data_IF_950285561840
#
_entry.id   IF_950285561840
#
_cell.length_a   1.000
_cell.length_b   1.000
_cell.length_c   1.000
_cell.angle_alpha   90.00
_cell.angle_beta   90.00
_cell.angle_gamma   90.00
#
_symmetry.space_group_name_H-M   'P 1'
#
loop_
_entity.id
_entity.type
_entity.pdbx_description
1 polymer ?
#
# COMPACT_ATOMS: atom_id res chain seq x y z
N UNK A 1 -6.40 4.35 33.25
CA UNK A 1 -6.61 4.43 32.00
C UNK A 1 -6.07 5.15 31.67
N UNK A 2 -4.67 5.56 30.97
CA UNK A 2 -4.36 6.79 30.53
C UNK A 2 -5.10 7.46 29.38
N UNK A 3 -5.33 8.14 29.15
CA UNK A 3 -6.16 8.55 27.23
C UNK A 3 -5.17 9.12 26.46
N UNK A 4 -4.77 8.46 25.59
CA UNK A 4 -3.63 9.17 24.58
C UNK A 4 -3.90 9.97 23.60
N UNK A 5 -3.14 11.34 23.57
CA UNK A 5 -3.64 12.15 23.17
C UNK A 5 -3.70 11.63 21.37
N UNK A 6 -4.73 12.57 20.81
CA UNK A 6 -5.11 12.66 19.88
C UNK A 6 -4.41 14.16 18.93
N UNK A 7 -3.58 13.43 17.91
CA UNK A 7 -2.46 14.15 17.11
C UNK A 7 -3.79 14.80 16.20
N UNK A 8 -4.13 16.18 16.27
CA UNK A 8 -4.14 16.84 15.56
C UNK A 8 -3.93 17.23 14.19
N UNK A 9 -3.79 16.93 13.16
CA UNK A 9 -3.06 17.59 12.33
C UNK A 9 -4.09 18.47 11.42
N UNK A 10 -3.70 19.58 12.27
CA UNK A 10 -4.20 21.20 11.44
C UNK A 10 -3.11 21.46 10.42
N UNK A 11 -3.77 21.32 9.16
CA UNK A 11 -3.09 21.90 7.98
C UNK A 11 -3.82 23.10 7.96
N UNK A 12 -2.40 24.15 8.14
CA UNK A 12 -3.32 25.65 7.97
C UNK A 12 -3.09 26.22 6.44
N UNK A 13 -4.24 25.80 5.89
CA UNK A 13 -4.68 26.55 4.81
C UNK A 13 -4.76 28.41 5.19
N UNK A 14 -3.63 29.07 5.35
CA UNK A 14 -3.73 30.60 5.41
C UNK A 14 -3.19 31.36 4.19
N UNK A 15 -4.24 31.49 3.25
CA UNK A 15 -3.80 32.89 2.33
C UNK A 15 -5.26 33.78 2.65
N UNK A 16 -5.70 34.59 3.88
CA UNK A 16 -6.49 35.46 3.38
C UNK A 16 -5.59 37.03 2.48
N UNK A 17 -6.41 37.17 1.11
CA UNK A 17 -6.29 38.63 0.80
C UNK A 17 -7.34 39.12 0.67
N UNK A 18 -7.64 40.21 1.69
CA UNK A 18 -7.78 41.67 1.89
C UNK A 18 -8.38 42.41 0.81
N UNK A 19 -9.37 42.35 0.16
CA UNK A 19 -9.64 43.50 -1.33
C UNK A 19 -9.04 44.90 -0.19
N UNK A 20 -8.53 45.98 -0.75
CA UNK A 20 -9.43 47.25 -0.28
C UNK A 20 -8.52 48.00 -1.25
N UNK A 21 -9.28 48.84 -1.93
CA UNK A 21 -9.39 49.74 -3.30
C UNK A 21 -8.23 50.20 -3.97
N UNK A 22 -8.46 51.30 -4.61
CA UNK A 22 -7.61 51.60 -6.23
C UNK A 22 -7.09 52.84 -5.79
N UNK A 23 -5.44 53.40 -6.08
CA UNK A 23 -5.12 54.78 -6.35
C UNK A 23 -3.94 54.78 -7.17
N UNK A 24 -3.98 55.13 -8.23
CA UNK A 24 -2.95 55.75 -9.16
C UNK A 24 -1.33 54.86 -9.42
N UNK A 25 -1.67 55.40 -10.71
CA UNK A 25 -0.35 55.29 -12.15
C UNK A 25 1.14 55.14 -12.04
N UNK A 26 1.48 54.48 -13.10
CA UNK A 26 1.98 54.45 -14.23
C UNK A 26 3.44 54.23 -13.75
N UNK A 27 4.30 52.95 -13.77
CA UNK A 27 6.06 53.06 -14.58
C UNK A 27 5.93 51.81 -15.13
N UNK A 28 7.13 52.39 -16.35
CA UNK A 28 7.64 51.72 -17.47
C UNK A 28 7.32 50.32 -17.66
N UNK A 29 7.44 49.92 -18.75
CA UNK A 29 7.70 48.65 -19.47
C UNK A 29 9.37 48.31 -19.21
N UNK A 30 8.99 47.09 -18.61
CA UNK A 30 9.80 46.26 -18.57
C UNK A 30 9.17 44.89 -18.43
N UNK A 31 8.76 44.18 -19.77
CA UNK A 31 8.81 42.17 -19.97
C UNK A 31 9.82 41.73 -19.35
N UNK A 32 9.87 41.50 -18.05
CA UNK A 32 10.77 40.24 -18.23
C UNK A 32 10.93 39.13 -19.25
N UNK A 33 11.82 39.45 -20.77
CA UNK A 33 11.83 38.06 -21.20
C UNK A 33 11.43 37.06 -20.91
N UNK A 34 10.34 36.43 -20.93
CA UNK A 34 10.19 35.19 -20.24
C UNK A 34 10.94 34.27 -20.68
N UNK A 35 11.73 33.58 -19.82
CA UNK A 35 13.23 33.21 -19.88
C UNK A 35 12.71 31.80 -21.16
N UNK A 36 13.78 32.42 -21.98
CA UNK A 36 13.77 30.98 -23.22
C UNK A 36 14.43 30.01 -22.75
N UNK A 37 13.27 29.03 -22.44
CA UNK A 37 13.70 27.60 -21.87
C UNK A 37 14.22 27.58 -22.83
N UNK A 38 15.95 27.00 -22.61
CA UNK A 38 16.75 26.07 -22.89
C UNK A 38 16.05 25.17 -23.51
N UNK A 39 16.28 25.26 -24.90
CA UNK A 39 16.46 23.69 -25.54
C UNK A 39 16.03 22.69 -24.51
N UNK A 40 16.93 22.50 -24.19
CA UNK A 40 17.23 21.15 -23.15
C UNK A 40 16.21 20.97 -21.82
N UNK A 41 16.00 22.42 -21.71
CA UNK A 41 14.82 22.21 -19.82
C UNK A 41 13.53 22.19 -20.43
N UNK A 42 13.33 22.52 -22.07
CA UNK A 42 11.69 22.04 -22.70
C UNK A 42 12.04 20.60 -22.88
N UNK A 43 12.98 19.95 -23.93
CA UNK A 43 13.15 18.80 -24.16
C UNK A 43 12.91 17.66 -22.34
N UNK A 44 13.76 17.92 -21.23
CA UNK A 44 13.51 17.71 -20.10
C UNK A 44 12.12 17.66 -19.55
N UNK A 45 11.53 18.83 -19.75
CA UNK A 45 10.04 19.11 -19.40
C UNK A 45 9.03 18.24 -20.22
N UNK A 46 9.12 18.31 -21.39
CA UNK A 46 8.38 17.55 -22.40
C UNK A 46 8.60 15.88 -22.06
N UNK A 47 9.62 15.39 -22.17
CA UNK A 47 9.73 14.03 -21.28
C UNK A 47 9.27 13.75 -19.87
N UNK A 48 9.52 14.53 -19.21
CA UNK A 48 8.47 14.77 -17.87
C UNK A 48 7.21 14.44 -18.22
N UNK A 49 5.98 15.03 -19.12
CA UNK A 49 5.26 14.98 -19.57
C UNK A 49 4.86 13.52 -20.01
N UNK A 50 5.67 13.44 -21.16
CA UNK A 50 5.29 11.96 -21.38
C UNK A 50 5.81 11.01 -20.47
N UNK A 51 6.54 10.91 -19.30
CA UNK A 51 6.56 10.20 -18.31
C UNK A 51 5.16 10.01 -17.76
N UNK A 52 4.67 11.17 -17.27
CA UNK A 52 3.09 11.32 -16.08
C UNK A 52 2.43 10.54 -17.02
N UNK A 53 2.07 11.14 -18.41
CA UNK A 53 1.08 10.49 -19.33
C UNK A 53 1.71 9.10 -19.34
N UNK A 54 2.69 8.64 -19.16
CA UNK A 54 2.80 7.01 -19.30
C UNK A 54 2.90 5.84 -17.83
N UNK A 55 2.12 6.98 -16.80
CA UNK A 55 1.70 6.49 -15.69
C UNK A 55 0.34 5.72 -16.05
N UNK A 56 0.31 4.40 -16.52
CA UNK A 56 -0.97 3.67 -16.27
C UNK A 56 -1.73 3.77 -14.88
N UNK A 57 -3.07 4.16 -15.33
CA UNK A 57 -4.13 3.77 -14.28
C UNK A 57 -3.69 2.40 -13.63
N UNK A 58 -3.67 2.57 -12.06
CA UNK A 58 -3.82 0.98 -11.44
C UNK A 58 -5.09 0.31 -12.09
N UNK A 59 -4.69 -1.13 -12.11
CA UNK A 59 -5.39 -2.15 -12.09
C UNK A 59 -6.36 -2.01 -10.76
N UNK A 60 -7.23 -2.29 -10.64
CA UNK A 60 -8.40 -2.08 -9.86
C UNK A 60 -8.65 -3.53 -9.25
N UNK A 61 -8.25 -4.03 -8.57
CA UNK A 61 -8.32 -5.63 -7.32
C UNK A 61 -10.04 -5.52 -6.91
N UNK A 62 -10.59 -6.01 -7.05
CA UNK A 62 -11.82 -5.75 -6.59
C UNK A 62 -12.78 -7.34 -5.98
N UNK A 63 -11.52 -8.62 -6.09
CA UNK A 63 -11.63 -9.64 -5.82
C UNK A 63 -12.44 -10.98 -6.88
N UNK A 64 -13.25 -9.91 -8.14
CA UNK A 64 -14.30 -10.72 -8.89
C UNK A 64 -13.75 -10.88 -10.67
N UNK A 65 -12.87 -9.73 -10.95
CA UNK A 65 -13.00 -9.24 -12.53
C UNK A 65 -11.43 -9.40 -12.49
N UNK A 66 -10.38 -10.30 -12.26
CA UNK A 66 -9.35 -10.27 -12.48
C UNK A 66 -9.20 -11.54 -14.33
N UNK A 67 -8.83 -10.86 -14.77
CA UNK A 67 -8.47 -11.81 -15.94
C UNK A 67 -6.88 -12.65 -16.56
N UNK A 68 -6.56 -13.10 -17.41
CA UNK A 68 -5.16 -13.41 -17.75
C UNK A 68 -4.72 -12.80 -18.21
N UNK A 69 -5.17 -11.84 -19.01
CA UNK A 69 -4.39 -10.54 -20.04
C UNK A 69 -4.36 -9.93 -18.62
N UNK A 70 -5.05 -9.15 -17.41
CA UNK A 70 -4.69 -8.18 -16.55
C UNK A 70 -3.39 -8.50 -15.91
N UNK A 71 -3.23 -10.49 -15.50
CA UNK A 71 -1.91 -10.92 -14.71
C UNK A 71 -1.09 -10.97 -15.66
N UNK A 72 -1.07 -11.03 -17.04
CA UNK A 72 0.05 -10.57 -17.47
C UNK A 72 0.44 -9.10 -18.02
N UNK A 73 -0.53 -8.21 -17.95
CA UNK A 73 -0.18 -6.86 -17.92
C UNK A 73 0.89 -6.48 -16.65
N UNK A 74 0.51 -7.02 -15.46
CA UNK A 74 1.10 -6.80 -13.90
C UNK A 74 2.32 -7.15 -14.09
N UNK A 75 2.51 -8.52 -14.37
CA UNK A 75 3.63 -9.50 -14.08
C UNK A 75 4.83 -8.49 -15.19
N UNK A 76 4.16 -8.95 -16.74
CA UNK A 76 5.59 -8.27 -17.50
C UNK A 76 5.24 -6.88 -17.76
N UNK A 77 4.15 -6.38 -17.84
CA UNK A 77 4.05 -4.92 -17.99
C UNK A 77 4.35 -4.28 -17.14
N UNK A 78 4.97 -4.50 -16.04
CA UNK A 78 4.75 -3.50 -14.62
C UNK A 78 2.95 -2.66 -14.56
N UNK A 79 2.36 -3.07 -14.87
CA UNK A 79 1.12 -2.12 -14.36
C UNK A 79 0.69 -2.17 -12.99
N UNK A 80 0.55 -0.88 -12.51
CA UNK A 80 0.39 -1.16 -11.06
C UNK A 80 -0.93 -1.34 -10.56
N UNK A 81 -1.33 -1.99 -9.15
CA UNK A 81 -2.31 -2.40 -8.40
C UNK A 81 -2.99 -1.76 -7.54
N UNK A 82 -4.35 -1.40 -7.61
CA UNK A 82 -4.57 -0.88 -6.29
C UNK A 82 -5.91 -1.05 -5.87
N UNK A 83 -5.89 -2.01 -4.30
CA UNK A 83 -7.14 -2.65 -4.15
C UNK A 83 -8.35 -1.81 -3.99
N UNK A 84 -9.63 -2.05 -4.44
CA UNK A 84 -10.96 -1.07 -4.48
C UNK A 84 -11.10 -1.11 -2.80
N UNK A 85 -11.77 0.25 -2.34
CA UNK A 85 -12.26 0.23 -1.41
C UNK A 85 -13.18 -1.05 -0.92
N UNK A 86 -14.00 -1.61 -1.41
CA UNK A 86 -14.74 -2.51 -1.00
C UNK A 86 -14.09 -4.00 -0.67
N UNK A 87 -12.50 -4.10 -1.72
CA UNK A 87 -11.98 -5.01 -1.70
C UNK A 87 -11.54 -4.56 -0.08
N UNK A 88 -10.75 -3.31 0.22
CA UNK A 88 -10.41 -3.14 1.68
C UNK A 88 -11.39 -3.79 3.09
N UNK A 89 -12.47 -3.38 2.83
CA UNK A 89 -13.49 -3.90 3.74
C UNK A 89 -14.03 -5.04 3.83
N UNK A 90 -13.91 -5.80 2.83
CA UNK A 90 -13.86 -7.04 2.87
C UNK A 90 -12.64 -7.82 3.96
N UNK A 91 -11.36 -7.59 3.71
CA UNK A 91 -10.32 -8.05 4.07
C UNK A 91 -10.49 -7.74 5.58
N UNK A 92 -10.56 -6.13 5.99
CA UNK A 92 -10.71 -5.97 7.30
C UNK A 92 -11.77 -6.86 7.71
N UNK A 93 -12.95 -7.05 7.26
CA UNK A 93 -13.90 -8.02 8.08
C UNK A 93 -13.15 -9.46 8.04
N UNK A 94 -12.98 -9.76 6.96
CA UNK A 94 -12.16 -11.46 7.19
C UNK A 94 -11.67 -11.54 8.58
N UNK A 95 -10.24 -10.51 8.54
CA UNK A 95 -9.13 -10.09 9.67
C UNK A 95 -9.68 -10.24 10.64
N UNK A 96 -11.29 -9.54 11.70
CA UNK A 96 -12.03 -9.15 12.32
C UNK A 96 -12.48 -10.41 12.54
N UNK A 97 -13.40 -11.35 11.90
CA UNK A 97 -13.80 -12.92 11.67
C UNK A 97 -12.55 -13.65 12.60
N UNK A 98 -11.78 -14.05 11.77
CA UNK A 98 -10.61 -14.91 12.37
C UNK A 98 -10.20 -14.49 13.71
N UNK A 99 -9.81 -13.00 14.57
CA UNK A 99 -9.65 -12.63 15.74
C UNK A 99 -10.70 -12.66 16.39
N UNK A 100 -11.82 -12.87 16.09
CA UNK A 100 -13.00 -12.84 17.07
C UNK A 100 -13.19 -14.72 17.17
N UNK A 101 -13.00 -15.81 16.23
CA UNK A 101 -12.69 -16.92 16.28
C UNK A 101 -11.82 -16.94 17.30
N UNK A 102 -10.67 -16.87 17.35
CA UNK A 102 -9.53 -17.28 18.23
C UNK A 102 -9.71 -16.61 19.33
N UNK A 103 -10.14 -15.59 19.80
CA UNK A 103 -10.89 -14.73 20.89
C UNK A 103 -11.91 -15.99 21.62
N UNK A 104 -12.94 -16.77 20.71
CA UNK A 104 -13.63 -17.75 21.31
C UNK A 104 -13.27 -18.76 21.61
N UNK A 105 -11.90 -18.87 21.74
CA UNK A 105 -11.00 -20.36 21.76
C UNK A 105 -11.78 -21.27 20.64
N UNK A 106 -12.16 -20.61 19.56
CA UNK A 106 -12.43 -22.03 18.33
C UNK A 106 -11.14 -22.39 17.77
N UNK A 107 -11.34 -23.85 17.84
CA UNK A 107 -9.50 -23.89 16.86
C UNK A 107 -9.88 -23.78 15.73
N UNK A 108 -8.69 -22.95 15.04
CA UNK A 108 -8.46 -22.62 14.01
C UNK A 108 -7.02 -22.64 13.54
N UNK A 109 -7.08 -23.25 12.43
CA UNK A 109 -5.64 -24.24 11.39
C UNK A 109 -4.70 -23.25 11.39
N UNK A 110 -3.73 -23.01 12.17
CA UNK A 110 -2.80 -21.93 11.50
C UNK A 110 -3.06 -20.80 12.46
N UNK A 111 -3.78 -20.72 13.29
CA UNK A 111 -4.10 -19.09 13.87
C UNK A 111 -3.46 -19.89 15.37
N UNK A 112 -4.43 -20.51 16.38
CA UNK A 112 -4.18 -20.97 17.43
C UNK A 112 -3.97 -22.27 17.67
N UNK A 113 -4.30 -23.07 16.26
CA UNK A 113 -3.32 -24.79 16.32
C UNK A 113 -2.61 -24.54 14.83
N UNK A 114 -1.38 -25.77 15.43
CA UNK A 114 -0.25 -26.04 14.49
C UNK A 114 -1.47 -26.41 13.15
N UNK A 115 0.30 -26.94 12.12
CA UNK A 115 -0.26 -26.92 10.73
C UNK A 115 0.14 -28.76 10.79
N UNK A 116 -0.33 -28.79 9.57
CA UNK A 116 0.23 -30.38 9.25
C UNK A 116 0.17 -31.60 10.08
N UNK A 117 0.79 -31.90 10.72
CA UNK A 117 0.94 -32.93 11.62
C UNK A 117 0.45 -32.44 12.89
N UNK A 118 1.07 -30.83 12.85
CA UNK A 118 0.42 -30.33 14.55
C UNK A 118 -0.19 -30.04 14.25
N UNK A 119 -1.63 -30.33 13.96
CA UNK A 119 -2.65 -29.56 13.82
C UNK A 119 -3.42 -30.05 14.73
N UNK A 120 -3.04 -30.55 15.98
CA UNK A 120 -3.74 -30.67 17.06
C UNK A 120 -2.64 -30.35 18.11
N UNK A 121 -1.94 -29.46 18.00
CA UNK A 121 -1.00 -28.65 19.11
C UNK A 121 -1.69 -27.57 19.30
N UNK A 122 -1.68 -27.16 20.28
CA UNK A 122 -2.20 -25.68 20.62
C UNK A 122 -1.27 -24.59 20.75
N UNK A 123 -1.05 -23.38 19.85
CA UNK A 123 -0.56 -22.21 19.79
C UNK A 123 -0.40 -21.47 20.77
N UNK A 124 -1.50 -21.14 21.18
CA UNK A 124 -1.60 -19.84 22.29
C UNK A 124 -3.02 -20.36 22.90
N UNK A 125 -3.55 -19.72 23.95
CA UNK A 125 -5.01 -19.99 24.12
C UNK A 125 -5.38 -18.64 24.72
N UNK A 126 -6.57 -18.13 24.85
CA UNK A 126 -7.06 -16.95 25.80
C UNK A 126 -7.30 -15.94 24.82
N UNK A 127 -7.28 -14.69 25.11
CA UNK A 127 -7.21 -13.60 24.14
C UNK A 127 -6.05 -13.50 23.49
N UNK A 128 -7.29 -13.53 21.75
CA UNK A 128 -6.13 -13.52 20.74
C UNK A 128 -5.75 -12.00 20.43
N UNK A 129 -5.68 -11.19 21.29
CA UNK A 129 -5.18 -9.61 21.07
C UNK A 129 -4.39 -9.53 22.20
N UNK A 130 -4.32 -10.59 23.08
CA UNK A 130 -3.24 -9.89 24.63
C UNK A 130 -1.71 -10.35 23.66
N UNK A 131 -0.67 -9.27 24.44
CA UNK A 131 0.51 -9.29 23.87
C UNK A 131 0.88 -10.72 23.79
N UNK A 132 1.00 -12.07 25.06
CA UNK A 132 1.21 -12.92 24.71
C UNK A 132 0.69 -13.51 23.72
N UNK A 133 -0.29 -13.57 23.42
CA UNK A 133 -0.58 -14.67 22.57
C UNK A 133 0.13 -13.92 20.56
N UNK A 134 0.01 -12.26 20.77
CA UNK A 134 0.66 -12.28 19.49
C UNK A 134 1.99 -12.40 19.55
N UNK A 135 2.85 -12.11 20.18
CA UNK A 135 4.02 -12.65 20.75
C UNK A 135 4.23 -14.21 20.36
N UNK A 136 3.30 -15.06 20.46
CA UNK A 136 3.57 -16.64 20.02
C UNK A 136 3.49 -16.61 18.69
N UNK A 137 2.00 -16.02 18.53
CA UNK A 137 1.78 -15.73 16.71
C UNK A 137 2.27 -15.62 15.40
N UNK A 138 3.48 -14.70 16.15
CA UNK A 138 4.57 -14.24 15.24
C UNK A 138 5.51 -15.49 15.51
N UNK A 139 5.93 -15.69 16.78
CA UNK A 139 7.07 -16.25 16.48
C UNK A 139 6.40 -17.51 15.85
N UNK A 140 5.44 -18.38 15.59
CA UNK A 140 4.91 -19.28 14.23
C UNK A 140 4.93 -19.01 13.61
N UNK A 141 4.50 -18.26 13.29
CA UNK A 141 4.91 -17.95 11.87
C UNK A 141 5.70 -17.65 10.87
N UNK A 142 6.71 -16.72 11.94
CA UNK A 142 7.87 -17.02 11.65
C UNK A 142 8.57 -18.37 11.42
N UNK A 143 8.25 -18.99 12.23
CA UNK A 143 8.91 -20.68 12.30
C UNK A 143 8.51 -21.48 11.27
N UNK A 144 7.11 -21.24 10.49
CA UNK A 144 6.62 -21.48 9.54
C UNK A 144 7.38 -21.09 8.29
N UNK A 145 7.61 -19.92 8.10
CA UNK A 145 8.17 -19.32 7.12
C UNK A 145 9.86 -19.66 6.24
N UNK A 146 10.10 -20.30 8.07
CA UNK A 146 11.51 -21.01 7.99
C UNK A 146 11.37 -22.37 7.97
N UNK A 147 10.34 -22.87 8.22
CA UNK A 147 10.49 -24.39 7.74
C UNK A 147 10.06 -24.87 6.56
N UNK A 148 9.44 -24.45 5.63
CA UNK A 148 8.78 -24.61 4.38
C UNK A 148 9.58 -23.38 3.60
N UNK A 149 10.65 -23.16 3.65
CA UNK A 149 11.84 -22.56 3.00
C UNK A 149 12.49 -23.67 2.13
N UNK A 150 12.12 -24.89 1.64
CA UNK A 150 12.81 -26.35 1.15
C UNK A 150 12.36 -26.20 -0.68
N UNK A 151 12.22 -25.14 -1.17
CA UNK A 151 12.26 -25.44 -2.27
C UNK A 151 13.92 -25.56 -3.15
N UNK A 152 13.84 -26.39 -3.91
CA UNK A 152 15.12 -26.54 -4.51
C UNK A 152 14.98 -26.66 -6.24
N UNK A 153 16.05 -26.85 -6.93
CA UNK A 153 15.92 -26.80 -8.11
C UNK A 153 16.13 -25.46 -8.99
N UNK A 154 16.39 -25.46 -10.30
CA UNK A 154 16.67 -23.76 -10.89
C UNK A 154 15.14 -22.93 -10.35
N UNK A 155 15.26 -21.36 -10.10
CA UNK A 155 13.99 -20.91 -9.65
C UNK A 155 13.86 -20.53 -11.03
N UNK A 156 11.79 -20.42 -10.54
CA UNK A 156 11.02 -19.55 -11.71
C UNK A 156 11.86 -18.51 -12.29
N UNK A 157 12.26 -18.01 -13.49
CA UNK A 157 12.78 -16.71 -14.14
C UNK A 157 12.14 -15.58 -14.77
N UNK A 158 12.61 -14.89 -14.62
CA UNK A 158 12.26 -13.25 -14.90
C UNK A 158 11.37 -13.02 -15.74
N UNK A 159 10.08 -13.42 -15.58
CA UNK A 159 8.59 -12.58 -16.20
C UNK A 159 7.72 -12.18 -14.68
N UNK A 160 8.42 -12.32 -13.63
CA UNK A 160 7.75 -11.58 -12.39
C UNK A 160 7.72 -10.79 -11.87
N UNK A 161 9.08 -10.54 -11.53
CA UNK A 161 9.55 -9.00 -10.67
C UNK A 161 10.62 -7.88 -11.67
N UNK A 162 9.55 -6.85 -11.83
CA UNK A 162 10.68 -5.94 -13.12
C UNK A 162 11.83 -5.36 -12.23
N UNK A 163 13.32 -5.47 -12.66
CA UNK A 163 14.30 -4.41 -12.45
C UNK A 163 13.84 -2.96 -12.84
N UNK A 164 14.70 -1.92 -12.22
CA UNK A 164 15.69 -1.99 -11.25
C UNK A 164 15.75 -1.59 -10.09
N UNK A 165 16.08 -2.44 -8.72
CA UNK A 165 17.03 -1.94 -7.70
C UNK A 165 17.76 -2.02 -7.81
#
# INVERSE_FOLDING_TARGET
MRRLPVVEVRVQTGFSRRFAGPLLLALAAALPAAPAMSATAAALAASAQTREAARQAPLALDGRSLTAADVVAVARGGQPVAPTEAAWQRVARSHDLLLEYGRLGQPVYGLNRGVGQNKDQTIFSGDTLSDEARALSAAFNHRMLLSHTVAYGEPAWRTRCAPPC
#
